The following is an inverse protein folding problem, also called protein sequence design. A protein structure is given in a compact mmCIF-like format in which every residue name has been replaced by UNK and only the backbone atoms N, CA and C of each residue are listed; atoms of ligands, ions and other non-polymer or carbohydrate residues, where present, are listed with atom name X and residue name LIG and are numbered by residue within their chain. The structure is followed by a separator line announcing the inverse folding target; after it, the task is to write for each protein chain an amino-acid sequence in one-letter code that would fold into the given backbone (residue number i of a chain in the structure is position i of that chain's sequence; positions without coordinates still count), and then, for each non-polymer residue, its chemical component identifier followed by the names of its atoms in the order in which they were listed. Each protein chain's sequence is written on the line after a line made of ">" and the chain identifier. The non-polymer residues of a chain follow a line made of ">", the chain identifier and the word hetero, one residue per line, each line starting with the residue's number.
data_IF_362090889277
#
_entry.id   IF_362090889277
#
_cell.length_a   1.000
_cell.length_b   1.000
_cell.length_c   1.000
_cell.angle_alpha   90.00
_cell.angle_beta   90.00
_cell.angle_gamma   90.00
#
_symmetry.space_group_name_H-M   'P 1'
#
loop_
_entity.id
_entity.type
_entity.pdbx_description
1 polymer ?
#
# COMPACT_ATOMS: atom_id res chain seq x y z
N UNK A 1 7.14 10.03 18.61
CA UNK A 1 6.57 8.76 17.61
C UNK A 1 6.58 8.95 16.11
N UNK A 2 6.86 8.08 15.81
CA UNK A 2 7.31 8.32 14.07
C UNK A 2 5.80 7.33 13.59
N UNK A 3 4.96 8.82 13.06
CA UNK A 3 3.52 8.26 12.24
C UNK A 3 3.53 7.13 10.89
N UNK A 4 4.81 7.53 10.19
CA UNK A 4 4.74 6.50 9.00
C UNK A 4 5.34 5.54 8.87
N UNK A 5 5.13 4.77 7.64
CA UNK A 5 5.83 3.25 7.29
C UNK A 5 7.17 3.17 7.18
N UNK A 6 7.75 4.16 6.38
CA UNK A 6 9.11 4.82 6.31
C UNK A 6 9.11 6.18 6.45
N UNK A 7 10.76 6.76 7.19
CA UNK A 7 11.37 8.06 7.58
C UNK A 7 12.12 8.02 6.11
N UNK A 8 11.69 9.16 5.28
CA UNK A 8 12.79 9.74 4.42
C UNK A 8 14.06 10.01 4.69
N UNK A 9 15.39 9.74 3.83
CA UNK A 9 16.53 9.92 4.56
C UNK A 9 17.63 10.16 3.44
N UNK A 10 17.28 11.79 2.79
CA UNK A 10 17.91 11.87 1.65
C UNK A 10 17.18 10.91 0.50
N UNK A 11 17.88 9.99 -0.05
CA UNK A 11 17.45 9.04 -1.49
C UNK A 11 17.03 7.66 -0.62
N UNK A 12 17.07 7.82 0.44
CA UNK A 12 16.65 6.18 0.80
C UNK A 12 15.47 6.15 2.08
N UNK A 13 15.08 5.83 2.35
CA UNK A 13 13.70 5.01 3.28
C UNK A 13 14.08 4.08 3.97
N UNK A 14 14.21 4.74 5.63
CA UNK A 14 14.34 3.96 6.70
C UNK A 14 12.61 2.82 7.50
N UNK A 15 12.63 1.88 7.61
CA UNK A 15 11.58 1.34 7.80
C UNK A 15 11.62 1.72 9.50
N UNK A 16 10.42 1.60 9.93
CA UNK A 16 9.78 2.02 10.90
C UNK A 16 9.27 0.62 11.26
N UNK A 17 8.89 0.32 12.81
CA UNK A 17 8.02 -0.54 13.58
C UNK A 17 6.65 -1.09 12.55
N UNK A 18 6.14 0.04 12.23
CA UNK A 18 4.91 -0.51 11.51
C UNK A 18 5.35 -1.06 10.07
N UNK A 19 6.75 -0.91 9.75
CA UNK A 19 6.31 -2.15 8.54
C UNK A 19 7.01 -3.65 8.80
N UNK A 20 6.98 -3.77 10.47
CA UNK A 20 7.03 -5.21 10.85
C UNK A 20 6.07 -6.48 10.27
N UNK A 21 6.70 -7.19 10.08
CA UNK A 21 6.05 -8.31 9.43
C UNK A 21 5.38 -9.16 10.67
N UNK A 22 4.15 -9.89 10.71
CA UNK A 22 3.53 -10.70 11.51
C UNK A 22 3.94 -12.24 11.44
N UNK A 23 5.01 -12.06 10.48
CA UNK A 23 5.69 -13.86 10.53
C UNK A 23 7.52 -13.85 11.23
N UNK A 24 7.83 -12.36 10.98
CA UNK A 24 8.79 -12.19 11.82
C UNK A 24 9.55 -10.68 12.02
N UNK A 25 10.25 -10.43 13.24
CA UNK A 25 10.24 -8.94 13.26
C UNK A 25 10.97 -8.61 12.67
N UNK A 26 12.17 -9.07 12.37
CA UNK A 26 13.39 -9.26 11.40
C UNK A 26 12.75 -8.36 9.85
N UNK A 27 11.74 -8.67 9.47
CA UNK A 27 11.26 -8.66 8.54
C UNK A 27 10.56 -7.75 8.06
N UNK A 28 10.03 -6.62 7.09
CA UNK A 28 8.90 -6.03 6.50
C UNK A 28 7.68 -6.98 6.03
N UNK A 29 6.48 -6.44 6.37
CA UNK A 29 5.55 -7.18 5.59
C UNK A 29 5.83 -6.34 4.30
N UNK A 30 4.94 -7.26 3.47
CA UNK A 30 5.11 -6.87 1.92
C UNK A 30 4.42 -5.49 1.75
N UNK A 31 3.26 -5.17 2.36
CA UNK A 31 2.76 -3.90 2.12
C UNK A 31 3.02 -2.61 1.95
N UNK A 32 4.43 -1.91 2.39
CA UNK A 32 4.72 -1.07 3.00
C UNK A 32 5.87 -0.95 1.56
N UNK A 33 6.92 -2.04 1.18
CA UNK A 33 8.15 -1.95 0.52
C UNK A 33 7.14 -1.83 -0.88
N UNK A 34 6.07 -2.45 -1.01
CA UNK A 34 5.14 -1.88 -2.47
C UNK A 34 4.53 -0.71 -2.45
N UNK A 35 4.45 -0.19 -1.38
CA UNK A 35 3.47 1.15 -1.27
C UNK A 35 4.83 1.98 -1.53
N UNK A 36 6.00 1.84 -1.81
CA UNK A 36 7.06 2.68 -2.10
C UNK A 36 6.99 2.47 -3.29
N UNK A 37 7.25 1.24 -3.92
CA UNK A 37 7.67 1.04 -5.79
C UNK A 37 5.96 1.63 -6.29
N UNK A 38 4.80 1.95 -5.78
CA UNK A 38 3.50 2.45 -6.59
C UNK A 38 4.00 3.87 -5.99
N UNK A 39 4.78 4.62 -4.87
CA UNK A 39 5.22 5.72 -4.95
C UNK A 39 5.78 6.38 -6.18
N UNK A 40 7.00 5.28 -6.11
CA UNK A 40 7.74 5.84 -7.26
C UNK A 40 7.11 5.75 -8.76
N UNK A 41 6.77 4.73 -9.04
CA UNK A 41 5.52 4.84 -10.15
C UNK A 41 4.71 5.92 -10.49
N UNK A 42 4.43 6.78 -8.99
CA UNK A 42 3.43 7.73 -8.97
C UNK A 42 4.14 9.05 -9.40
N UNK A 43 5.50 9.17 -9.09
CA UNK A 43 6.40 10.16 -9.17
C UNK A 43 6.77 10.74 -10.90
N UNK A 44 6.51 9.32 -11.28
CA UNK A 44 7.11 9.32 -12.88
C UNK A 44 5.67 9.50 -13.19
N UNK A 45 4.23 9.30 -13.27
CA UNK A 45 3.10 9.74 -14.07
C UNK A 45 3.02 10.86 -13.80
N UNK A 46 3.22 11.79 -12.87
CA UNK A 46 2.97 13.03 -13.38
C UNK A 46 1.29 13.64 -12.57
N UNK A 47 0.61 14.43 -12.92
CA UNK A 47 -0.65 14.61 -12.77
C UNK A 47 -1.59 14.40 -13.55
N UNK A 48 -1.05 13.63 -15.10
CA UNK A 48 -1.95 13.86 -16.19
C UNK A 48 -2.66 12.41 -16.18
N UNK A 49 -1.98 11.26 -15.03
CA UNK A 49 -2.16 9.75 -15.32
C UNK A 49 -2.01 9.24 -14.07
N UNK A 50 -3.18 8.29 -13.96
CA UNK A 50 -2.92 7.25 -12.28
C UNK A 50 -2.75 5.77 -12.95
N UNK A 51 -2.21 5.43 -11.74
CA UNK A 51 -1.76 3.69 -11.22
C UNK A 51 -2.95 3.28 -11.59
N UNK A 52 -3.25 2.36 -12.57
CA UNK A 52 -4.22 1.82 -12.33
C UNK A 52 -4.18 -0.01 -12.43
N UNK A 53 -2.94 -0.20 -12.23
CA UNK A 53 -2.31 -1.75 -11.89
C UNK A 53 -0.82 -1.70 -11.97
N UNK A 54 -0.89 -2.67 -10.63
CA UNK A 54 0.64 -3.13 -10.30
C UNK A 54 0.77 -4.31 -9.64
N UNK A 55 1.88 -4.41 -10.57
CA UNK A 55 2.25 -6.17 -10.25
C UNK A 55 3.31 -6.19 -9.94
N UNK A 56 3.79 -7.05 -8.24
CA UNK A 56 5.21 -6.70 -7.79
C UNK A 56 5.21 -8.26 -7.18
N UNK A 57 6.47 -8.22 -7.69
CA UNK A 57 7.63 -9.64 -7.48
C UNK A 57 7.88 -9.35 -6.11
N UNK A 58 8.13 -10.34 -5.46
CA UNK A 58 8.67 -10.19 -4.05
C UNK A 58 9.99 -11.41 -4.27
N UNK A 59 10.94 -11.25 -4.69
CA UNK A 59 12.34 -11.68 -4.73
C UNK A 59 13.07 -12.75 -3.49
N UNK A 60 12.46 -12.39 -2.26
CA UNK A 60 12.75 -12.83 -1.19
C UNK A 60 12.16 -12.20 0.27
N UNK A 61 12.76 -12.31 1.68
CA UNK A 61 12.31 -11.65 2.49
C UNK A 61 12.87 -9.94 2.66
N UNK A 62 12.57 -8.96 2.97
CA UNK A 62 12.57 -7.72 3.18
C UNK A 62 12.83 -7.35 4.33
N UNK A 63 14.36 -7.14 4.50
CA UNK A 63 15.22 -6.91 6.08
C UNK A 63 14.31 -5.14 6.41
N UNK A 64 14.53 -5.28 7.77
CA UNK A 64 14.43 -4.06 8.65
C UNK A 64 15.70 -3.54 8.02
N UNK A 65 16.02 -2.87 6.84
CA UNK A 65 17.24 -1.95 6.67
C UNK A 65 16.73 -1.04 5.44
N UNK A 66 17.42 0.26 5.27
CA UNK A 66 17.17 1.40 4.40
C UNK A 66 17.06 0.68 2.87
N UNK A 67 16.35 1.33 2.34
CA UNK A 67 15.73 0.66 0.75
C UNK A 67 15.43 2.21 0.08
N UNK A 68 16.18 1.54 -1.28
CA UNK A 68 15.53 2.70 -2.34
C UNK A 68 14.69 2.06 -3.27
N UNK A 69 13.68 2.75 -3.79
CA UNK A 69 13.17 2.93 -4.73
C UNK A 69 12.84 3.46 -5.75
N UNK A 70 13.41 2.70 -7.05
CA UNK A 70 12.88 3.58 -8.18
C UNK A 70 12.40 3.21 -9.01
N UNK A 71 12.08 3.83 -10.17
CA UNK A 71 10.57 3.77 -11.44
C UNK A 71 11.59 4.27 -12.45
N UNK A 72 11.02 3.92 -13.89
CA UNK A 72 11.38 4.29 -15.11
C UNK A 72 10.28 3.60 -16.20
N UNK A 73 9.75 4.79 -16.99
CA UNK A 73 8.97 4.40 -18.39
C UNK A 73 9.66 3.09 -18.95
N UNK A 74 8.67 2.17 -19.45
CA UNK A 74 9.00 0.84 -19.96
C UNK A 74 8.35 1.32 -21.52
N UNK A 75 7.09 1.91 -21.66
CA UNK A 75 6.36 2.11 -23.04
C UNK A 75 6.13 3.11 -22.27
N UNK A 76 6.58 4.59 -23.25
CA UNK A 76 5.67 5.93 -23.42
C UNK A 76 4.34 5.84 -24.09
N UNK A 77 3.40 6.84 -23.36
CA UNK A 77 2.06 7.07 -23.83
C UNK A 77 1.53 8.16 -23.17
N UNK A 78 0.62 8.91 -24.10
CA UNK A 78 -0.42 10.24 -23.70
C UNK A 78 -1.72 9.65 -23.17
N UNK A 79 -1.97 8.67 -23.45
CA UNK A 79 -3.06 7.68 -22.57
C UNK A 79 -3.15 6.56 -21.98
N UNK A 80 -1.91 5.71 -21.93
CA UNK A 80 -1.90 4.31 -21.53
C UNK A 80 -0.37 4.18 -21.02
N UNK A 81 0.41 4.32 -19.99
CA UNK A 81 2.48 4.25 -20.49
C UNK A 81 2.45 2.70 -19.43
N UNK A 82 3.63 1.97 -20.02
CA UNK A 82 3.85 1.10 -18.65
C UNK A 82 5.21 1.54 -18.20
N UNK A 83 4.93 1.49 -16.89
CA UNK A 83 6.54 1.60 -15.95
C UNK A 83 6.41 -0.02 -15.44
N UNK A 84 7.90 0.23 -14.89
CA UNK A 84 8.62 -0.56 -14.52
C UNK A 84 9.27 -0.09 -12.84
N UNK A 85 9.50 -0.44 -11.75
CA UNK A 85 9.93 -0.21 -10.81
C UNK A 85 10.68 -1.08 -9.91
N UNK A 86 11.62 -0.52 -9.14
CA UNK A 86 12.40 -2.13 -8.68
C UNK A 86 12.77 -1.49 -6.96
N UNK A 87 12.69 -1.90 -5.75
CA UNK A 87 12.99 -1.62 -4.55
C UNK A 87 14.52 -2.62 -4.06
N UNK A 88 15.28 -1.74 -3.99
CA UNK A 88 17.03 -2.31 -3.69
C UNK A 88 17.31 -1.74 -2.44
N UNK A 89 17.88 -2.61 -2.05
CA UNK A 89 19.09 -2.24 -0.42
C UNK A 89 20.12 -0.79 -1.03
N UNK A 90 20.78 -0.16 -0.03
CA UNK A 90 21.28 0.64 -0.68
C UNK A 90 22.85 0.21 -0.54
N UNK A 91 23.01 -1.11 -0.85
CA UNK A 91 24.39 -1.55 -1.75
C UNK A 91 23.77 -1.83 -2.83
N UNK A 92 22.46 -2.06 -3.57
CA UNK A 92 21.95 -2.39 -4.93
C UNK A 92 21.47 -3.58 -5.08
N UNK A 93 21.63 -4.60 -4.10
CA UNK A 93 20.59 -5.94 -3.77
C UNK A 93 19.26 -5.78 -4.18
N UNK A 94 18.42 -5.88 -5.71
CA UNK A 94 17.07 -5.71 -5.92
C UNK A 94 16.13 -6.88 -4.95
N UNK A 95 15.44 -6.44 -4.25
CA UNK A 95 14.51 -7.04 -2.94
C UNK A 95 13.10 -7.34 -4.05
N UNK A 96 12.28 -6.33 -4.40
CA UNK A 96 11.48 -6.23 -5.20
C UNK A 96 11.52 -5.81 -6.40
N UNK A 97 10.76 -5.97 -7.65
CA UNK A 97 10.19 -5.76 -8.86
C UNK A 97 8.39 -5.33 -8.84
N UNK A 98 8.69 -4.34 -10.20
CA UNK A 98 7.48 -4.18 -10.05
C UNK A 98 6.54 -3.74 -11.67
N UNK A 99 5.94 -4.44 -11.87
CA UNK A 99 5.36 -3.79 -13.29
C UNK A 99 4.14 -2.96 -13.41
N UNK A 100 3.74 -1.73 -13.74
CA UNK A 100 2.86 -1.19 -13.44
C UNK A 100 2.00 -0.69 -14.90
N UNK A 101 0.57 -0.52 -14.65
CA UNK A 101 0.10 0.28 -16.13
C UNK A 101 -0.51 1.54 -15.57
N UNK A 102 -0.22 2.99 -16.31
CA UNK A 102 -0.63 4.29 -15.72
C UNK A 102 -1.60 4.61 -17.12
N UNK A 103 -2.13 5.33 -16.80
CA UNK A 103 -3.59 5.60 -17.53
C UNK A 103 -4.06 6.79 -17.85
N UNK A 104 -4.54 7.75 -18.18
CA UNK A 104 -4.97 9.00 -18.54
C UNK A 104 -5.98 8.97 -17.33
N UNK A 105 -6.44 10.04 -16.17
CA UNK A 105 -7.74 10.46 -15.52
C UNK A 105 -8.30 11.19 -16.81
N UNK A 106 -9.49 10.92 -17.25
CA UNK A 106 -10.52 11.79 -17.64
C UNK A 106 -10.90 12.66 -17.37
N UNK A 107 -11.54 13.72 -17.84
CA UNK A 107 -12.58 14.78 -17.30
C UNK A 107 -13.80 13.61 -16.39
N UNK A 108 -14.37 14.42 -15.31
CA UNK A 108 -14.97 13.57 -14.68
C UNK A 108 -16.30 13.90 -15.63
N UNK A 109 -17.06 12.86 -15.87
CA UNK A 109 -18.51 12.16 -16.98
C UNK A 109 -19.63 12.24 -16.06
N UNK A 110 -20.40 13.00 -16.82
CA UNK A 110 -21.30 12.77 -15.76
C UNK A 110 -22.37 11.05 -15.78
N UNK A 111 -22.26 10.80 -14.99
CA UNK A 111 -22.82 9.16 -14.56
C UNK A 111 -24.53 9.50 -14.61
N UNK A 112 -25.05 8.51 -15.39
CA UNK A 112 -26.22 8.43 -15.07
C UNK A 112 -26.77 8.46 -13.64
N UNK A 113 -28.15 8.90 -13.28
CA UNK A 113 -28.28 8.43 -11.32
C UNK A 113 -28.59 6.93 -11.46
N UNK A 114 -27.22 6.73 -10.38
CA UNK A 114 -27.35 5.14 -10.07
C UNK A 114 -28.84 4.74 -8.99
N UNK A 115 -29.37 3.96 -9.72
CA UNK A 115 -29.94 3.41 -8.75
C UNK A 115 -29.76 2.88 -7.52
N UNK A 116 -30.51 3.69 -6.41
CA UNK A 116 -30.17 3.78 -5.23
C UNK A 116 -30.15 2.45 -4.46
N UNK A 117 -30.88 1.70 -5.21
CA UNK A 117 -31.11 0.37 -4.40
C UNK A 117 -30.16 -0.76 -3.86
N UNK A 118 -28.89 -0.10 -3.67
CA UNK A 118 -28.21 -0.84 -2.72
C UNK A 118 -28.49 -0.98 -1.30
N UNK A 119 -27.60 -1.65 -0.60
CA UNK A 119 -27.90 -2.09 1.00
C UNK A 119 -27.80 -0.80 1.22
N UNK A 120 -28.64 -0.75 2.47
CA UNK A 120 -28.47 0.93 3.10
C UNK A 120 -26.72 0.81 3.75
N UNK A 121 -26.33 1.96 3.54
CA UNK A 121 -25.08 2.55 3.82
C UNK A 121 -24.93 1.82 5.91
N UNK A 122 -23.93 1.78 5.84
CA UNK A 122 -23.62 1.08 8.12
C UNK A 122 -23.42 1.85 8.52
N UNK A 123 -23.52 2.03 9.12
CA UNK A 123 -23.72 2.91 10.14
C UNK A 123 -22.34 3.67 10.66
N UNK A 124 -21.61 5.23 10.87
CA UNK A 124 -20.78 5.96 10.95
C UNK A 124 -20.21 4.83 11.76
N UNK A 125 -18.67 4.89 11.77
CA UNK A 125 -17.48 4.34 12.30
C UNK A 125 -17.22 4.55 13.87
N UNK A 126 -17.99 5.77 14.52
CA UNK A 126 -17.90 6.37 15.65
C UNK A 126 -18.94 5.58 16.61
N UNK A 127 -19.96 5.35 15.82
CA UNK A 127 -21.28 4.34 16.36
C UNK A 127 -21.15 2.96 16.68
N UNK A 128 -19.81 2.47 16.31
CA UNK A 128 -19.47 1.23 15.78
C UNK A 128 -18.65 1.09 17.19
N UNK A 129 -18.60 -0.53 17.74
CA UNK A 129 -17.39 -0.85 18.81
C UNK A 129 -16.22 -1.01 17.98
N UNK A 130 -15.49 -0.97 18.90
CA UNK A 130 -13.73 -1.23 18.22
C UNK A 130 -13.67 -2.90 18.00
N UNK A 131 -12.97 -3.06 17.32
CA UNK A 131 -12.79 -4.75 16.71
C UNK A 131 -11.40 -4.84 17.75
N UNK A 132 -11.59 -6.35 18.49
CA UNK A 132 -11.07 -6.73 19.70
C UNK A 132 -9.57 -7.11 19.27
N UNK A 133 -9.37 -7.23 17.61
CA UNK A 133 -8.18 -8.11 17.21
C UNK A 133 -6.69 -7.51 18.06
N UNK A 134 -6.62 -8.55 18.30
CA UNK A 134 -5.76 -9.18 19.27
C UNK A 134 -4.61 -8.08 20.03
N UNK A 135 -4.22 -8.17 20.81
CA UNK A 135 -2.72 -7.44 21.38
C UNK A 135 -2.00 -8.60 20.48
N UNK A 136 -1.14 -7.72 19.53
CA UNK A 136 0.42 -8.52 19.08
C UNK A 136 1.27 -8.49 19.77
N UNK A 137 2.63 -9.49 19.44
CA UNK A 137 3.80 -9.11 20.04
C UNK A 137 4.39 -8.07 20.07
N UNK A 138 4.42 -7.46 19.12
CA UNK A 138 5.26 -6.47 18.32
C UNK A 138 3.89 -5.25 17.49
N UNK A 139 4.45 -4.02 18.22
CA UNK A 139 3.85 -3.08 17.16
C UNK A 139 3.73 -3.07 15.73
N UNK A 140 2.53 -2.82 14.97
CA UNK A 140 2.15 -3.14 13.58
C UNK A 140 1.91 -2.45 13.00
N UNK A 141 1.58 -1.90 11.75
CA UNK A 141 0.57 -1.90 10.69
C UNK A 141 -0.82 -1.47 11.11
N UNK A 142 -1.45 -2.93 11.10
CA UNK A 142 -2.54 -3.56 11.19
C UNK A 142 -2.87 -3.88 12.52
N UNK A 143 -2.29 -3.77 13.56
CA UNK A 143 -3.08 -3.39 14.77
C UNK A 143 -2.65 -1.90 15.79
N UNK A 144 -1.93 -0.89 15.08
CA UNK A 144 -1.10 0.00 16.04
C UNK A 144 -1.50 1.12 15.34
N UNK A 145 -1.56 1.31 13.56
CA UNK A 145 -1.83 2.23 12.70
C UNK A 145 -2.79 2.58 12.32
N UNK A 146 -3.95 1.82 12.30
CA UNK A 146 -5.27 2.16 12.05
C UNK A 146 -6.58 1.38 12.98
N UNK A 147 -7.41 2.72 12.55
CA UNK A 147 -8.24 1.75 13.99
C UNK A 147 -9.72 0.75 12.98
N UNK A 148 -10.45 -0.17 14.27
CA UNK A 148 -11.22 -0.91 12.64
C UNK A 148 -12.98 -0.87 13.44
N UNK A 149 -13.98 -1.21 13.41
CA UNK A 149 -14.58 -1.28 13.54
C UNK A 149 -15.90 -2.10 13.26
N UNK A 150 -16.38 -2.85 14.30
CA UNK A 150 -17.24 -4.08 13.74
C UNK A 150 -18.48 -3.64 13.46
N UNK A 151 -19.40 -3.77 11.98
CA UNK A 151 -20.20 -3.91 11.43
C UNK A 151 -21.62 -5.04 11.92
N UNK A 152 -21.43 -6.43 11.35
CA UNK A 152 -21.34 -7.25 12.38
C UNK A 152 -20.37 -8.73 12.25
N UNK A 153 -20.89 -9.67 12.78
CA UNK A 153 -19.85 -10.69 13.42
C UNK A 153 -18.26 -10.58 14.36
N UNK A 154 -17.68 -10.93 14.10
CA UNK A 154 -16.36 -10.52 14.93
C UNK A 154 -15.27 -11.35 14.20
N UNK A 155 -13.54 -11.11 14.08
CA UNK A 155 -12.76 -11.41 13.24
C UNK A 155 -12.72 -12.96 14.05
N UNK A 156 -12.52 -13.17 15.13
CA UNK A 156 -12.66 -14.68 15.51
C UNK A 156 -13.53 -15.56 15.66
N UNK A 157 -14.81 -15.35 15.26
CA UNK A 157 -15.82 -15.69 14.96
C UNK A 157 -16.23 -16.20 13.56
N UNK A 158 -16.40 -17.66 12.72
CA UNK A 158 -16.54 -18.19 11.89
C UNK A 158 -17.70 -17.37 11.49
N UNK A 159 -18.17 -16.70 10.21
CA UNK A 159 -19.38 -16.18 9.89
C UNK A 159 -20.50 -16.73 9.37
N UNK A 160 -21.69 -16.68 9.21
CA UNK A 160 -22.59 -17.76 8.47
C UNK A 160 -21.99 -18.61 7.79
#
# INVERSE_FOLDING_TARGET
>A
MSEALYLRDGGAFLPTDYTTSPWSSDHCHGGPPAALLARAVQEIAGADLHLARITVEMLGPIPKHPVVATAGVVRPGKKVRLASAELATTAGDVLLRATAWLIRERDPMSLPAVATSGPEPPPPPSQLPPDPFGAHRYRHYYADAQERRVIAGAFATPGP
#
